data_IF_333241448797
#
_entry.id   IF_333241448797
#
_cell.length_a   1.000
_cell.length_b   1.000
_cell.length_c   1.000
_cell.angle_alpha   90.00
_cell.angle_beta   90.00
_cell.angle_gamma   90.00
#
_symmetry.space_group_name_H-M   'P 1'
#
loop_
_entity.id
_entity.type
_entity.pdbx_description
1 polymer ?
#
# COMPACT_ATOMS: atom_id res chain seq x y z
N UNK A 1 -27.01 -12.83 19.83
CA UNK A 1 -25.67 -12.99 18.99
C UNK A 1 -25.53 -11.53 18.85
N UNK A 2 -24.63 -10.72 19.88
CA UNK A 2 -24.90 -8.95 19.89
C UNK A 2 -23.47 -9.21 18.16
N UNK A 3 -23.70 -8.65 17.49
CA UNK A 3 -22.68 -8.05 16.53
C UNK A 3 -22.45 -6.95 16.90
N UNK A 4 -21.14 -6.17 17.18
CA UNK A 4 -20.73 -5.22 17.65
C UNK A 4 -20.92 -4.14 16.56
N UNK A 5 -21.80 -3.24 16.73
CA UNK A 5 -21.63 -2.02 15.57
C UNK A 5 -20.60 -1.21 15.71
N UNK A 6 -19.30 -1.53 15.36
CA UNK A 6 -18.36 -0.62 15.12
C UNK A 6 -18.77 1.04 15.15
N UNK A 7 -18.06 2.05 16.01
CA UNK A 7 -19.05 3.52 15.39
C UNK A 7 -17.89 3.86 14.26
N UNK A 8 -19.00 4.04 13.61
CA UNK A 8 -18.93 5.55 11.88
C UNK A 8 -18.29 6.38 12.81
N UNK A 9 -16.85 6.55 12.93
CA UNK A 9 -16.21 8.39 13.43
C UNK A 9 -15.41 8.70 12.41
N UNK A 10 -15.26 9.66 11.63
CA UNK A 10 -14.47 10.40 11.01
C UNK A 10 -13.15 10.22 11.41
N UNK A 11 -12.78 9.06 11.66
CA UNK A 11 -11.05 8.89 11.76
C UNK A 11 -10.54 7.19 11.55
N UNK A 12 -10.72 7.32 10.31
CA UNK A 12 -10.39 5.87 9.79
C UNK A 12 -8.78 5.60 10.59
N UNK A 13 -8.90 4.79 11.63
CA UNK A 13 -7.97 4.02 12.45
C UNK A 13 -6.59 4.14 11.57
N UNK A 14 -5.73 4.64 11.78
CA UNK A 14 -4.54 4.19 11.05
C UNK A 14 -4.42 2.54 11.64
N UNK A 15 -4.90 1.67 10.61
CA UNK A 15 -4.88 0.23 10.90
C UNK A 15 -3.31 -0.34 10.98
N UNK A 16 -2.50 -1.27 12.22
CA UNK A 16 -1.77 -1.35 11.42
C UNK A 16 -0.86 -1.86 10.86
N UNK A 17 0.62 -1.41 10.82
CA UNK A 17 1.36 -1.58 9.94
C UNK A 17 1.51 -3.12 9.54
N UNK A 18 1.90 -4.17 10.29
CA UNK A 18 2.30 -5.26 10.73
C UNK A 18 1.27 -6.02 9.56
N UNK A 19 -0.25 -5.76 9.50
CA UNK A 19 -1.38 -6.33 8.78
C UNK A 19 -1.74 -5.57 7.50
N UNK A 20 -0.21 -5.09 6.84
CA UNK A 20 0.15 -4.48 5.62
C UNK A 20 -0.23 -3.39 4.87
N UNK A 21 -0.62 -2.74 6.56
CA UNK A 21 -1.62 -1.25 6.04
C UNK A 21 -0.46 0.09 6.04
N UNK A 22 0.29 0.37 5.19
CA UNK A 22 1.16 1.36 4.81
C UNK A 22 0.51 3.23 4.57
N UNK A 23 -0.95 2.95 4.48
CA UNK A 23 -1.62 4.28 4.23
C UNK A 23 -0.76 5.18 4.91
N UNK A 24 -0.56 6.50 4.73
CA UNK A 24 -0.08 7.29 5.03
C UNK A 24 1.31 7.64 5.85
N UNK A 25 1.76 6.49 5.51
CA UNK A 25 3.52 6.54 5.98
C UNK A 25 4.46 6.90 4.70
N UNK A 26 5.49 7.30 4.70
CA UNK A 26 6.32 7.60 3.93
C UNK A 26 6.89 6.95 2.77
N UNK A 27 6.52 6.93 1.62
CA UNK A 27 6.76 5.78 0.59
C UNK A 27 6.26 6.06 -0.78
N UNK A 28 6.47 5.18 -1.86
CA UNK A 28 5.67 5.38 -2.96
C UNK A 28 4.54 4.08 -3.62
N UNK A 29 3.73 4.23 -4.33
CA UNK A 29 2.98 3.15 -4.56
C UNK A 29 3.13 3.15 -6.40
N UNK A 30 3.76 1.73 -6.58
CA UNK A 30 3.32 1.43 -8.21
C UNK A 30 2.42 0.70 -8.55
N UNK A 31 1.52 0.75 -9.69
CA UNK A 31 0.22 -0.31 -9.46
C UNK A 31 -0.27 0.58 -11.25
N UNK A 32 -1.02 -0.52 -11.90
CA UNK A 32 -1.85 -0.57 -12.76
C UNK A 32 -3.45 -0.42 -12.11
N UNK A 33 -3.83 0.36 -11.85
CA UNK A 33 -5.53 0.95 -11.29
C UNK A 33 -6.10 0.59 -12.68
N UNK A 34 -7.17 -0.59 -12.29
CA UNK A 34 -7.98 -0.65 -13.50
C UNK A 34 -9.48 -0.70 -12.87
N UNK A 35 -10.35 -0.33 -13.55
CA UNK A 35 -11.63 -0.23 -13.29
C UNK A 35 -12.35 -0.98 -14.39
N UNK A 36 -13.69 -1.49 -13.88
CA UNK A 36 -14.27 -2.29 -14.70
C UNK A 36 -15.69 -1.39 -15.10
N UNK A 37 -15.73 -1.36 -16.78
CA UNK A 37 -17.17 -0.80 -17.51
C UNK A 37 -18.18 -0.57 -16.85
N UNK A 38 -18.86 -1.87 -16.51
CA UNK A 38 -20.40 -2.09 -16.21
C UNK A 38 -20.75 -1.36 -15.17
N UNK A 39 -20.06 -1.64 -14.26
CA UNK A 39 -20.13 -1.63 -12.27
C UNK A 39 -19.24 -0.04 -12.19
N UNK A 40 -18.20 0.26 -13.02
CA UNK A 40 -17.49 1.14 -12.17
C UNK A 40 -16.60 0.76 -11.18
N UNK A 41 -16.32 0.00 -10.88
CA UNK A 41 -15.45 -1.30 -9.45
C UNK A 41 -14.32 -0.57 -10.06
N UNK A 42 -13.37 0.34 -8.62
CA UNK A 42 -11.91 0.70 -9.22
C UNK A 42 -11.71 0.05 -7.49
N UNK A 43 -10.61 -0.21 -7.16
CA UNK A 43 -10.04 -1.58 -7.87
C UNK A 43 -10.89 -2.65 -8.22
N UNK A 44 -10.58 -3.29 -9.51
CA UNK A 44 -11.50 -4.55 -9.99
C UNK A 44 -9.87 -5.35 -9.86
N UNK A 45 -10.37 -6.46 -9.79
CA UNK A 45 -9.54 -7.70 -10.29
C UNK A 45 -10.26 -8.50 -11.39
N UNK A 46 -11.56 -8.33 -11.61
CA UNK A 46 -12.25 -8.92 -12.85
C UNK A 46 -11.84 -8.92 -14.17
N UNK A 47 -10.59 -9.28 -14.88
CA UNK A 47 -10.05 -9.03 -15.94
C UNK A 47 -10.40 -9.35 -17.00
N UNK A 48 -11.32 -10.13 -17.00
CA UNK A 48 -12.69 -10.98 -17.72
C UNK A 48 -13.76 -9.97 -18.27
N UNK A 49 -13.88 -8.94 -17.70
CA UNK A 49 -15.00 -8.13 -17.73
C UNK A 49 -14.22 -6.65 -19.09
N UNK A 50 -14.96 -6.29 -19.86
CA UNK A 50 -14.51 -4.67 -20.17
C UNK A 50 -13.77 -3.86 -19.29
N UNK A 51 -12.47 -3.18 -19.40
CA UNK A 51 -11.99 -2.65 -18.40
C UNK A 51 -11.32 -1.44 -18.86
N UNK A 52 -11.08 -0.35 -18.19
CA UNK A 52 -10.35 0.91 -18.44
C UNK A 52 -9.41 1.20 -17.72
N UNK A 53 -8.21 1.70 -17.87
CA UNK A 53 -6.56 1.96 -16.79
C UNK A 53 -7.41 3.45 -16.55
N UNK A 54 -7.22 3.89 -15.10
CA UNK A 54 -7.57 4.62 -13.80
C UNK A 54 -6.08 5.34 -14.10
N UNK A 55 -5.38 4.69 -13.40
CA UNK A 55 -3.91 5.00 -13.67
C UNK A 55 -2.97 3.78 -13.66
N UNK A 56 -1.34 3.97 -14.32
CA UNK A 56 -0.72 3.03 -13.81
C UNK A 56 0.69 4.05 -13.54
N UNK A 57 1.27 3.79 -12.79
CA UNK A 57 2.08 4.00 -11.59
C UNK A 57 3.69 2.67 -11.41
N UNK A 58 3.65 2.04 -12.28
CA UNK A 58 4.88 0.89 -12.21
C UNK A 58 5.81 1.59 -13.29
N UNK A 59 6.90 1.39 -12.65
CA UNK A 59 8.00 1.61 -12.95
C UNK A 59 8.16 0.73 -14.61
N UNK A 60 8.87 1.37 -15.16
CA UNK A 60 9.08 0.93 -17.05
C UNK A 60 10.10 0.09 -17.05
N UNK A 61 9.94 -0.94 -17.69
CA UNK A 61 11.02 -1.82 -18.36
C UNK A 61 12.39 -1.22 -18.35
N UNK A 62 13.43 -1.34 -17.62
CA UNK A 62 14.72 -1.00 -17.58
C UNK A 62 14.42 0.27 -16.58
N UNK A 63 13.36 0.95 -16.32
CA UNK A 63 13.61 2.15 -15.67
C UNK A 63 14.05 2.37 -13.79
N UNK A 64 14.32 3.08 -13.99
CA UNK A 64 14.39 3.27 -12.21
C UNK A 64 13.58 4.48 -12.05
N UNK A 65 13.27 4.24 -10.72
CA UNK A 65 12.99 5.76 -10.04
C UNK A 65 12.98 6.41 -8.33
N UNK A 66 13.36 7.12 -8.12
CA UNK A 66 13.83 8.17 -7.26
C UNK A 66 13.11 8.83 -6.22
N UNK A 67 12.80 8.90 -5.37
CA UNK A 67 12.07 9.08 -4.41
C UNK A 67 12.97 9.85 -3.02
N UNK A 68 12.93 11.32 -2.54
CA UNK A 68 13.19 12.01 -1.23
C UNK A 68 12.32 12.33 -0.05
N UNK A 69 12.58 11.42 0.83
CA UNK A 69 11.61 11.62 1.77
C UNK A 69 12.40 12.44 2.82
N UNK A 70 11.63 13.65 4.29
CA UNK A 70 12.15 14.16 5.08
C UNK A 70 12.20 13.68 6.25
N UNK A 71 12.73 13.11 7.32
CA UNK A 71 12.46 12.58 8.53
C UNK A 71 12.40 13.94 9.69
N UNK A 72 11.76 14.05 11.03
CA UNK A 72 12.32 14.33 11.80
C UNK A 72 13.64 13.46 12.74
N UNK A 73 14.89 14.08 12.58
CA UNK A 73 15.44 13.21 13.74
C UNK A 73 15.57 13.50 15.09
N UNK A 74 15.85 12.85 16.02
CA UNK A 74 15.93 12.84 17.26
C UNK A 74 17.13 13.74 17.68
N UNK A 75 16.62 14.38 18.81
CA UNK A 75 17.52 15.71 19.55
C UNK A 75 18.48 14.91 19.96
N UNK A 76 18.87 13.82 20.10
CA UNK A 76 20.20 13.22 20.33
C UNK A 76 20.01 11.76 19.80
N UNK A 77 21.40 11.50 19.84
CA UNK A 77 21.52 9.47 19.09
C UNK A 77 21.65 9.53 17.78
N UNK A 78 21.54 8.26 17.52
CA UNK A 78 21.47 7.82 16.13
C UNK A 78 20.23 7.70 15.43
N UNK A 79 19.79 8.17 14.45
CA UNK A 79 19.08 8.47 13.47
C UNK A 79 18.65 6.83 12.37
N UNK A 80 17.98 6.12 12.66
CA UNK A 80 18.31 4.78 11.92
C UNK A 80 17.07 4.83 10.95
N UNK A 81 17.16 4.62 9.19
CA UNK A 81 16.41 4.82 8.50
C UNK A 81 16.34 3.49 7.71
N UNK A 82 15.14 2.79 7.65
CA UNK A 82 14.90 1.62 6.97
C UNK A 82 13.72 1.60 5.59
N UNK A 83 14.15 0.94 4.85
CA UNK A 83 13.72 1.11 3.82
C UNK A 83 13.65 -0.05 3.04
N UNK A 84 11.87 -0.73 2.65
CA UNK A 84 11.93 -1.71 2.44
C UNK A 84 10.35 -1.67 0.64
N UNK A 85 11.28 -2.40 -0.24
CA UNK A 85 10.63 -2.59 -1.33
C UNK A 85 9.25 -3.92 -1.15
N UNK A 86 8.14 -3.83 -1.04
CA UNK A 86 7.47 -4.77 -0.81
C UNK A 86 6.28 -5.09 -2.03
N UNK A 87 6.55 -6.21 -2.78
CA UNK A 87 5.17 -6.82 -3.46
C UNK A 87 3.89 -7.48 -3.06
N UNK A 88 2.74 -6.88 -3.13
CA UNK A 88 1.62 -7.35 -2.78
C UNK A 88 1.25 -8.14 -4.06
N UNK A 89 0.14 -9.18 -3.82
CA UNK A 89 -0.26 -9.61 -5.16
C UNK A 89 -1.64 -9.11 -5.37
N UNK A 90 -2.80 -8.41 -4.64
CA UNK A 90 -3.76 -8.43 -4.40
C UNK A 90 -4.32 -6.52 -3.82
N UNK A 91 -5.07 -6.17 -4.38
CA UNK A 91 -5.48 -4.53 -3.66
C UNK A 91 -5.90 -5.33 -2.42
N UNK A 92 -5.36 -3.98 -1.10
CA UNK A 92 -5.49 -4.58 0.07
C UNK A 92 -7.12 -4.37 0.30
N UNK A 93 -7.91 -3.48 -0.17
CA UNK A 93 -9.48 -3.16 -0.35
C UNK A 93 -10.07 -4.82 -0.68
N UNK A 94 -9.62 -5.59 -1.53
CA UNK A 94 -10.16 -6.29 -2.01
C UNK A 94 -9.74 -7.46 -1.32
N UNK A 95 -8.29 -7.68 -0.78
CA UNK A 95 -8.05 -8.45 0.35
C UNK A 95 -9.02 -8.51 1.67
N UNK A 96 -9.42 -7.21 2.33
CA UNK A 96 -10.12 -6.60 3.02
C UNK A 96 -11.56 -7.74 3.19
N UNK A 97 -12.16 -7.08 1.79
CA UNK A 97 -13.11 -7.35 1.20
C UNK A 97 -13.74 -8.73 1.14
N UNK A 98 -12.28 -9.71 0.95
CA UNK A 98 -13.10 -11.01 0.55
C UNK A 98 -12.20 -12.11 1.79
N UNK A 99 -11.72 -11.66 2.88
CA UNK A 99 -11.27 -12.27 4.04
C UNK A 99 -10.03 -12.59 3.55
N UNK A 100 -9.30 -12.33 2.68
CA UNK A 100 -7.71 -13.11 1.45
C UNK A 100 -6.15 -12.82 2.71
N UNK A 101 -5.77 -14.18 2.72
CA UNK A 101 -4.96 -14.42 4.32
C UNK A 101 -3.42 -14.10 3.17
N UNK A 102 -3.34 -13.76 2.25
CA UNK A 102 -2.09 -13.41 1.19
C UNK A 102 -0.46 -12.76 2.02
N UNK A 103 0.41 -12.78 2.28
CA UNK A 103 0.88 -12.14 2.63
C UNK A 103 1.94 -11.60 2.03
N UNK A 104 2.41 -10.54 2.47
CA UNK A 104 3.03 -8.78 1.42
C UNK A 104 4.44 -9.82 1.32
N UNK A 105 5.41 -9.70 0.45
CA UNK A 105 6.42 -10.11 0.27
C UNK A 105 7.26 -9.37 -0.15
N UNK A 106 8.46 -9.35 0.74
CA UNK A 106 9.92 -8.17 0.86
C UNK A 106 10.70 -8.69 -0.30
N UNK A 107 10.93 -8.02 -1.22
CA UNK A 107 11.47 -7.58 -2.41
C UNK A 107 13.19 -7.62 -1.78
N UNK A 108 12.84 -6.44 -1.23
CA UNK A 108 14.39 -6.00 -0.67
C UNK A 108 14.24 -4.97 0.85
N UNK A 109 15.51 -4.61 1.15
CA UNK A 109 15.36 -4.16 2.73
C UNK A 109 16.98 -3.70 2.75
N UNK A 110 16.85 -2.35 3.24
CA UNK A 110 17.81 -1.75 3.02
C UNK A 110 17.50 -0.43 4.12
N UNK A 111 18.72 -0.50 5.05
CA UNK A 111 19.02 0.31 6.53
C UNK A 111 20.06 1.01 6.61
N UNK A 112 19.88 2.32 7.05
CA UNK A 112 20.90 3.25 6.95
C UNK A 112 20.88 4.28 8.68
N UNK A 113 22.16 3.98 8.98
CA UNK A 113 22.36 4.82 10.56
C UNK A 113 22.67 6.36 10.03
N UNK A 114 22.11 7.11 10.72
CA UNK A 114 22.83 8.96 10.75
C UNK A 114 23.08 9.01 12.04
N UNK A 115 24.57 9.70 12.15
CA UNK A 115 25.17 9.90 13.71
C UNK A 115 25.27 11.73 13.24
#
# INVERSE_FOLDING_TARGET
MDIPLLPMIHHIPLLPRADGNYAGLPGKVYVKLLEEKWSGDSPTAAYWNPTRMVMNTRIGAFESDTGEFLFDAPDSGEARVKAQLIYRRVYKNIMDLKGLNEPDIVMESVEVSVS
#
